data_IF_055901566192
#
_entry.id   IF_055901566192
#
_cell.length_a   1.000
_cell.length_b   1.000
_cell.length_c   1.000
_cell.angle_alpha   90.00
_cell.angle_beta   90.00
_cell.angle_gamma   90.00
#
_symmetry.space_group_name_H-M   'P 1'
#
loop_
_entity.id
_entity.type
_entity.pdbx_description
1 polymer ?
#
# COMPACT_ATOMS: atom_id res chain seq x y z
N UNK A 1 22.87 -1.26 5.79
CA UNK A 1 22.07 -0.51 5.23
C UNK A 1 20.16 -0.65 5.78
N UNK A 2 20.08 0.89 5.76
CA UNK A 2 18.29 1.18 6.36
C UNK A 2 17.62 -0.04 5.89
N UNK A 3 17.38 -0.67 6.69
CA UNK A 3 15.38 -1.68 5.81
C UNK A 3 14.56 -0.62 5.38
N UNK A 4 14.56 -0.95 4.29
CA UNK A 4 13.27 -0.59 3.73
C UNK A 4 12.16 -0.21 4.15
N UNK A 5 10.95 0.56 4.65
CA UNK A 5 10.16 0.73 5.18
C UNK A 5 8.88 1.62 4.31
N UNK A 6 7.75 1.04 5.05
CA UNK A 6 6.51 1.90 4.02
C UNK A 6 5.75 2.78 5.40
N UNK A 7 5.91 3.96 4.66
CA UNK A 7 5.07 5.32 5.84
C UNK A 7 3.34 4.82 5.37
N UNK A 8 2.45 4.37 6.19
CA UNK A 8 1.37 4.53 6.08
C UNK A 8 0.60 5.21 7.17
N UNK A 9 -0.18 6.32 7.22
CA UNK A 9 -1.18 6.38 7.89
C UNK A 9 -0.32 7.35 9.14
N UNK A 10 0.60 7.91 8.63
CA UNK A 10 1.97 8.65 9.45
C UNK A 10 2.66 7.30 10.27
N UNK A 11 2.38 6.58 10.47
CA UNK A 11 3.42 4.66 10.92
C UNK A 11 4.02 4.35 9.69
N UNK A 12 5.49 4.29 10.32
CA UNK A 12 6.97 3.29 9.49
C UNK A 12 6.35 1.88 10.00
N UNK A 13 6.59 1.10 8.77
CA UNK A 13 6.43 -0.20 8.56
C UNK A 13 7.44 -0.88 8.12
N UNK A 14 8.09 -1.77 9.05
CA UNK A 14 9.04 -2.34 8.08
C UNK A 14 8.59 -3.46 6.95
N UNK A 15 9.14 -3.00 5.77
CA UNK A 15 8.45 -3.79 4.41
C UNK A 15 8.33 -5.19 4.91
N UNK A 16 7.78 -6.31 4.87
CA UNK A 16 7.98 -7.64 5.03
C UNK A 16 8.56 -7.97 4.03
N UNK A 17 9.60 -9.47 3.64
CA UNK A 17 9.66 -10.41 3.21
C UNK A 17 9.25 -10.26 1.60
N UNK A 18 7.65 -10.36 2.39
CA UNK A 18 6.74 -10.28 0.80
C UNK A 18 6.50 -8.68 0.07
N UNK A 19 7.54 -8.07 0.04
CA UNK A 19 7.99 -6.79 -0.70
C UNK A 19 7.93 -7.06 -2.44
N UNK A 20 7.81 -8.05 -2.40
CA UNK A 20 8.01 -8.53 -4.20
C UNK A 20 5.56 -8.36 -4.57
N UNK A 21 5.28 -8.79 -3.63
CA UNK A 21 3.63 -8.61 -3.11
C UNK A 21 3.17 -6.94 -3.60
N UNK A 22 1.87 -6.83 -3.84
CA UNK A 22 1.37 -5.59 -4.54
C UNK A 22 0.90 -4.70 -3.44
N UNK A 23 0.97 -4.08 -3.16
CA UNK A 23 1.21 -2.60 -2.13
C UNK A 23 -0.53 -3.49 -1.37
N UNK A 24 -1.69 -3.70 -2.24
CA UNK A 24 -3.11 -4.15 -1.59
C UNK A 24 -2.59 -4.91 -1.05
N UNK A 25 -1.72 -6.30 -1.24
CA UNK A 25 -1.57 -7.46 -0.63
C UNK A 25 -0.90 -7.19 0.77
N UNK A 26 -0.06 -6.28 0.73
CA UNK A 26 0.76 -5.53 2.34
C UNK A 26 0.08 -4.83 3.23
N UNK A 27 -0.79 -4.15 2.47
CA UNK A 27 -2.03 -3.29 3.33
C UNK A 27 -2.59 -3.88 4.27
N UNK A 28 -3.60 -5.60 3.27
CA UNK A 28 -4.06 -5.68 3.86
C UNK A 28 -3.68 -7.10 4.91
N UNK A 29 -2.92 -7.83 4.33
CA UNK A 29 -2.71 -9.15 4.80
C UNK A 29 -1.44 -8.58 6.10
N UNK A 30 -0.60 -7.78 5.60
CA UNK A 30 0.52 -7.70 6.57
C UNK A 30 0.22 -6.61 7.58
N UNK A 31 -0.50 -5.84 7.44
CA UNK A 31 -0.89 -4.43 7.92
C UNK A 31 -2.38 -4.49 8.54
N UNK A 32 -3.33 -5.57 7.88
CA UNK A 32 -4.61 -5.75 8.08
C UNK A 32 -5.64 -3.99 7.84
N UNK A 33 -5.10 -3.63 7.10
CA UNK A 33 -5.65 -2.32 6.97
C UNK A 33 -7.33 -2.87 5.26
N UNK A 34 -7.85 -2.71 6.02
CA UNK A 34 -9.07 -3.46 4.93
C UNK A 34 -9.82 -1.95 4.36
N UNK A 35 -9.72 -1.03 4.34
CA UNK A 35 -9.73 0.07 3.33
C UNK A 35 -9.81 0.10 1.82
N UNK A 36 -9.43 -0.04 1.26
CA UNK A 36 -8.41 -0.64 0.36
C UNK A 36 -8.77 -2.27 -0.42
N UNK A 37 -9.75 -2.40 -0.98
CA UNK A 37 -10.22 -3.86 -1.36
C UNK A 37 -10.02 -4.29 -2.57
N UNK A 38 -9.76 -5.46 -2.48
CA UNK A 38 -9.62 -6.35 -3.94
C UNK A 38 -10.66 -6.68 -4.74
N UNK A 39 -10.67 -5.55 -5.90
CA UNK A 39 -11.76 -6.21 -6.89
C UNK A 39 -11.43 -6.44 -7.93
N UNK A 40 -11.30 -5.65 -9.00
CA UNK A 40 -10.75 -6.16 -10.30
C UNK A 40 -9.05 -6.72 -10.31
N UNK A 41 -8.36 -6.78 -9.49
CA UNK A 41 -6.88 -7.31 -9.53
C UNK A 41 -5.97 -6.48 -10.54
N UNK A 42 -6.50 -5.57 -11.89
CA UNK A 42 -6.13 -5.04 -12.92
C UNK A 42 -6.12 -3.90 -12.85
N UNK A 43 -6.49 -2.82 -11.76
CA UNK A 43 -6.17 -1.66 -11.86
C UNK A 43 -7.55 -0.60 -12.34
N UNK A 44 -8.52 -1.31 -13.00
CA UNK A 44 -9.56 -1.12 -13.21
C UNK A 44 -10.78 -0.64 -12.28
N UNK A 45 -10.98 -0.92 -11.46
CA UNK A 45 -12.36 -0.54 -10.62
C UNK A 45 -12.48 0.20 -9.60
N UNK A 46 -10.60 0.65 -9.48
CA UNK A 46 -10.41 1.40 -8.51
C UNK A 46 -11.10 1.32 -7.22
N UNK A 47 -11.43 0.01 -6.26
CA UNK A 47 -11.68 -0.39 -5.02
C UNK A 47 -10.88 -0.43 -4.32
N UNK A 48 -9.33 -0.20 -4.89
CA UNK A 48 -7.93 -0.67 -4.32
C UNK A 48 -7.44 0.59 -4.29
N UNK A 49 -7.78 1.95 -4.22
CA UNK A 49 -7.40 3.00 -4.27
C UNK A 49 -6.96 3.66 -2.96
N UNK A 50 -5.54 3.70 -3.05
CA UNK A 50 -5.12 4.39 -1.88
C UNK A 50 -4.33 6.19 -2.47
N UNK A 51 -3.99 7.09 -1.45
CA UNK A 51 -3.08 8.02 -1.88
C UNK A 51 -1.52 7.80 -1.69
N UNK A 52 -0.69 7.96 -2.51
CA UNK A 52 0.78 7.79 -2.47
C UNK A 52 1.12 9.35 -2.64
N UNK A 53 2.27 9.87 -1.46
CA UNK A 53 2.48 11.37 -1.62
C UNK A 53 1.59 12.20 -1.85
N UNK A 54 -0.05 11.95 -1.22
CA UNK A 54 -1.35 12.86 -1.63
C UNK A 54 -1.93 12.46 -3.30
N UNK A 55 -1.49 11.77 -3.80
CA UNK A 55 -1.63 11.31 -5.73
C UNK A 55 -2.57 10.04 -5.33
N UNK A 56 -3.66 9.67 -5.48
CA UNK A 56 -4.73 8.89 -6.06
C UNK A 56 -3.68 7.37 -6.45
N UNK A 57 -3.63 6.51 -6.55
CA UNK A 57 -2.75 5.30 -6.88
C UNK A 57 -3.51 4.06 -6.71
N UNK A 58 -3.05 2.86 -7.88
CA UNK A 58 -3.59 1.62 -7.64
C UNK A 58 -3.13 0.31 -6.97
N UNK A 59 -3.42 0.44 -5.87
CA UNK A 59 -2.44 -0.92 -5.03
C UNK A 59 -2.27 -1.87 -5.18
N UNK A 60 -3.76 -2.17 -5.83
CA UNK A 60 -3.60 -3.79 -6.80
C UNK A 60 -2.41 -3.98 -7.81
N UNK A 61 -1.87 -2.82 -8.33
CA UNK A 61 -0.61 -3.12 -9.15
C UNK A 61 0.66 -2.61 -9.00
N UNK A 62 0.69 -2.13 -8.02
CA UNK A 62 2.01 -1.16 -7.45
C UNK A 62 2.44 -2.39 -6.50
N UNK A 63 3.86 -2.45 -7.29
CA UNK A 63 4.69 -3.60 -5.95
C UNK A 63 4.84 -2.90 -4.86
N UNK A 64 5.06 -3.41 -3.16
CA UNK A 64 5.08 -2.43 -2.37
C UNK A 64 6.86 -1.65 -2.27
N UNK A 65 7.46 -2.58 -3.03
CA UNK A 65 8.90 -2.14 -2.77
C UNK A 65 9.11 -0.68 -3.97
N UNK A 66 8.40 -0.55 -4.42
CA UNK A 66 8.30 0.58 -5.48
C UNK A 66 7.68 1.64 -4.58
N UNK A 67 7.40 1.69 -3.66
CA UNK A 67 6.84 2.75 -2.70
C UNK A 67 7.52 2.87 -1.17
N UNK A 68 8.89 2.32 -1.41
CA UNK A 68 9.37 2.50 -0.08
C UNK A 68 9.53 3.75 0.14
N UNK A 69 9.76 4.27 1.59
CA UNK A 69 9.91 5.86 1.83
C UNK A 69 8.80 6.69 1.12
N UNK A 70 7.61 6.08 0.68
CA UNK A 70 6.67 7.44 0.20
C UNK A 70 5.63 7.29 1.18
N UNK A 71 4.93 8.18 1.70
CA UNK A 71 3.79 8.58 2.15
C UNK A 71 2.63 7.79 1.57
N UNK A 72 2.18 6.50 2.16
CA UNK A 72 0.85 6.24 1.90
C UNK A 72 -0.17 6.58 2.62
N UNK A 73 -1.37 6.91 2.16
CA UNK A 73 -2.50 6.97 3.18
C UNK A 73 -3.97 6.22 2.54
N UNK A 74 -4.44 5.44 3.43
CA UNK A 74 -6.11 4.67 3.22
C UNK A 74 -6.80 5.28 3.97
N UNK A 75 -8.21 4.81 3.70
CA UNK A 75 -9.20 5.33 4.55
C UNK A 75 -9.11 5.29 5.87
N UNK A 76 -8.48 4.50 6.91
CA UNK A 76 -8.12 4.48 8.11
C UNK A 76 -7.56 5.24 8.49
N UNK A 77 -6.54 6.38 7.57
CA UNK A 77 -6.23 7.05 8.06
C UNK A 77 -6.54 9.06 7.69
N UNK A 78 -7.80 8.49 7.52
CA UNK A 78 -8.51 10.03 7.08
C UNK A 78 -9.33 10.50 8.43
#
# INVERSE_FOLDING_TARGET
>A
MPTPALEVNGQSFLLPDSAQATLLHVLRNDLGLNGPKYGCGLGQCGTCTVLVDGVPARACVIPAQGVAGRCITTLEGL
#
